data_IF_148151879048
#
_entry.id   IF_148151879048
#
_cell.length_a   1.000
_cell.length_b   1.000
_cell.length_c   1.000
_cell.angle_alpha   90.00
_cell.angle_beta   90.00
_cell.angle_gamma   90.00
#
_symmetry.space_group_name_H-M   'P 1'
#
loop_
_entity.id
_entity.type
_entity.pdbx_description
1 polymer ?
#
# COMPACT_ATOMS: atom_id res chain seq x y z
N UNK A 1 28.22 4.86 18.99
CA UNK A 1 27.12 5.43 18.94
C UNK A 1 27.75 6.84 18.99
N UNK A 2 27.98 7.99 18.28
CA UNK A 2 28.56 9.35 18.05
C UNK A 2 27.65 9.87 19.11
N UNK A 3 28.56 11.00 19.45
CA UNK A 3 28.07 11.87 20.50
C UNK A 3 26.66 12.64 20.36
N UNK A 4 26.03 13.09 21.11
CA UNK A 4 25.03 13.38 21.21
C UNK A 4 23.68 12.20 20.26
N UNK A 5 23.63 10.79 20.16
CA UNK A 5 22.70 10.17 19.76
C UNK A 5 22.55 9.30 20.62
N UNK A 6 21.18 8.64 20.75
CA UNK A 6 20.86 7.92 21.76
C UNK A 6 20.34 6.86 20.86
N UNK A 7 20.65 5.32 21.26
CA UNK A 7 19.55 4.29 20.64
C UNK A 7 19.08 3.73 21.71
N UNK A 8 17.85 3.33 21.83
CA UNK A 8 17.15 2.33 21.69
C UNK A 8 17.09 0.66 21.51
N UNK A 9 17.06 0.00 22.56
CA UNK A 9 16.63 -1.51 22.26
C UNK A 9 15.30 -1.45 21.20
N UNK A 10 15.43 -2.44 20.07
CA UNK A 10 14.17 -2.45 19.35
C UNK A 10 13.80 -4.10 19.03
N UNK A 11 12.87 -4.53 18.73
CA UNK A 11 12.57 -5.63 17.95
C UNK A 11 12.04 -5.98 16.91
N UNK A 12 12.31 -6.88 16.25
CA UNK A 12 11.87 -7.26 14.55
C UNK A 12 10.72 -8.38 15.32
N UNK A 13 9.38 -8.43 14.41
CA UNK A 13 8.31 -9.97 14.78
C UNK A 13 8.95 -11.18 14.64
N UNK A 14 10.39 -11.25 14.00
CA UNK A 14 11.09 -12.47 14.56
C UNK A 14 11.70 -13.20 16.10
N UNK A 15 11.94 -11.75 16.37
CA UNK A 15 12.32 -11.49 18.07
C UNK A 15 11.22 -11.60 19.12
N UNK A 16 10.08 -11.69 18.77
CA UNK A 16 9.15 -11.90 19.79
C UNK A 16 8.16 -12.97 19.45
N UNK A 17 7.12 -13.23 20.50
CA UNK A 17 6.46 -14.07 20.39
C UNK A 17 4.76 -14.10 20.88
N UNK A 18 3.69 -14.21 20.45
CA UNK A 18 2.54 -13.76 21.24
C UNK A 18 2.89 -15.15 22.64
N UNK A 19 2.73 -14.70 23.70
CA UNK A 19 2.25 -15.30 25.49
C UNK A 19 0.99 -15.88 25.39
N UNK A 20 0.42 -17.17 25.61
CA UNK A 20 -0.70 -17.81 25.73
C UNK A 20 -1.17 -17.24 26.73
N UNK A 21 -2.41 -16.57 26.98
CA UNK A 21 -3.29 -16.41 28.15
C UNK A 21 -3.69 -17.40 28.96
N UNK A 22 -3.69 -17.13 30.16
CA UNK A 22 -4.35 -18.44 31.23
C UNK A 22 -6.17 -18.92 30.69
N UNK A 23 -6.31 -17.82 29.74
CA UNK A 23 -8.19 -18.25 29.61
C UNK A 23 -7.65 -18.68 28.16
N UNK A 24 -8.47 -19.43 27.78
CA UNK A 24 -8.68 -19.71 25.85
C UNK A 24 -10.09 -19.76 25.52
N UNK A 25 -10.21 -19.11 24.24
CA UNK A 25 -11.61 -19.31 24.03
C UNK A 25 -12.03 -20.49 22.98
N UNK A 26 -13.30 -20.65 22.76
CA UNK A 26 -13.09 -21.36 21.07
C UNK A 26 -13.65 -20.13 20.17
N UNK A 27 -12.47 -20.73 18.76
CA UNK A 27 -12.22 -19.66 18.02
C UNK A 27 -13.29 -19.52 17.15
N UNK A 28 -14.55 -20.01 17.63
CA UNK A 28 -15.54 -19.98 16.58
C UNK A 28 -16.31 -18.64 17.32
N UNK A 29 -15.97 -18.20 18.45
CA UNK A 29 -16.49 -17.19 19.23
C UNK A 29 -15.37 -15.80 19.26
N UNK A 30 -14.68 -16.11 18.47
CA UNK A 30 -13.64 -14.78 18.19
C UNK A 30 -14.07 -14.40 17.05
N UNK A 31 -14.00 -13.13 17.09
CA UNK A 31 -14.45 -11.79 15.87
C UNK A 31 -13.18 -11.48 15.89
N UNK A 32 -12.69 -11.57 14.37
CA UNK A 32 -11.45 -10.69 13.73
C UNK A 32 -11.71 -9.83 13.16
N UNK A 33 -13.20 -9.44 12.86
CA UNK A 33 -13.46 -8.35 12.46
C UNK A 33 -12.75 -7.19 13.04
N UNK A 34 -12.50 -5.95 11.59
CA UNK A 34 -11.64 -4.58 12.62
C UNK A 34 -12.02 -3.56 11.40
N UNK A 35 -12.14 -2.54 11.78
CA UNK A 35 -12.69 -1.04 10.96
C UNK A 35 -11.38 -0.17 11.02
N UNK A 36 -11.70 0.76 10.24
CA UNK A 36 -10.85 2.04 10.21
C UNK A 36 -11.71 2.85 9.21
N UNK A 37 -12.58 4.07 9.88
CA UNK A 37 -13.20 4.82 9.80
C UNK A 37 -14.74 4.18 9.81
N UNK A 38 -15.14 4.78 8.87
CA UNK A 38 -16.40 4.18 8.04
C UNK A 38 -16.53 2.48 7.60
N UNK A 39 -15.24 2.20 7.09
CA UNK A 39 -15.28 0.92 6.38
C UNK A 39 -15.25 0.13 8.07
N UNK A 40 -15.60 -1.31 7.29
CA UNK A 40 -15.38 -2.59 8.04
C UNK A 40 -14.96 -3.41 7.62
N UNK A 41 -14.31 -4.50 8.09
CA UNK A 41 -13.89 -5.70 7.72
C UNK A 41 -13.82 -6.97 8.63
N UNK A 42 -14.28 -8.30 7.81
CA UNK A 42 -14.47 -9.51 8.59
C UNK A 42 -13.08 -10.33 8.70
N UNK A 43 -12.18 -9.71 7.87
CA UNK A 43 -10.71 -10.18 7.89
C UNK A 43 -10.22 -9.48 7.99
N UNK A 44 -9.03 -9.72 9.20
CA UNK A 44 -8.08 -8.97 9.61
C UNK A 44 -7.02 -8.87 8.30
N UNK A 45 -6.95 -9.05 7.19
CA UNK A 45 -6.34 -8.71 5.94
C UNK A 45 -5.95 -7.90 5.00
N UNK A 46 -4.64 -7.29 5.16
CA UNK A 46 -4.77 -6.29 4.13
C UNK A 46 -3.40 -6.75 3.12
N UNK A 47 -4.15 -6.90 2.01
CA UNK A 47 -2.86 -7.56 0.90
C UNK A 47 -1.76 -6.27 0.06
N UNK A 48 -0.79 -6.77 0.21
CA UNK A 48 0.26 -6.05 -0.12
C UNK A 48 0.54 -5.47 -1.38
N UNK A 49 0.43 -3.72 -1.62
CA UNK A 49 0.47 -3.27 -2.61
C UNK A 49 2.02 -3.74 -3.56
N UNK A 50 1.55 -4.21 -4.18
CA UNK A 50 2.80 -5.83 -4.69
C UNK A 50 2.51 -6.13 -6.16
N UNK A 51 2.77 -5.47 -7.46
CA UNK A 51 2.24 -5.94 -8.74
C UNK A 51 2.07 -7.61 -8.57
N UNK A 52 3.39 -8.35 -8.42
CA UNK A 52 2.87 -9.96 -7.91
C UNK A 52 1.57 -10.28 -7.33
N UNK A 53 1.56 -9.07 -6.67
CA UNK A 53 -0.10 -9.94 -5.18
C UNK A 53 -1.46 -9.34 -5.16
N UNK A 54 -1.03 -7.89 -5.67
CA UNK A 54 -2.38 -7.07 -6.06
C UNK A 54 -2.63 -6.67 -7.47
N UNK A 55 -3.75 -7.37 -8.29
CA UNK A 55 -4.19 -6.99 -9.23
C UNK A 55 -5.38 -6.56 -8.75
N UNK A 56 -6.52 -5.71 -9.78
CA UNK A 56 -7.98 -5.16 -9.51
C UNK A 56 -8.43 -6.49 -9.23
N UNK A 57 -8.20 -7.45 -9.85
CA UNK A 57 -9.30 -8.68 -9.88
C UNK A 57 -8.85 -9.53 -8.56
N UNK A 58 -7.51 -9.68 -8.48
CA UNK A 58 -7.33 -9.98 -7.01
C UNK A 58 -7.90 -9.03 -5.75
N UNK A 59 -7.70 -7.61 -5.75
CA UNK A 59 -8.36 -6.86 -4.86
C UNK A 59 -9.54 -7.09 -4.56
N UNK A 60 -10.45 -7.41 -5.34
CA UNK A 60 -11.81 -7.49 -5.56
C UNK A 60 -12.25 -8.62 -5.17
N UNK A 61 -11.52 -10.32 -5.57
CA UNK A 61 -11.54 -11.09 -4.74
C UNK A 61 -10.98 -10.73 -2.81
N UNK A 62 -10.34 -10.06 -3.10
CA UNK A 62 -10.16 -10.41 -1.48
C UNK A 62 -10.92 -9.23 -0.89
N UNK A 63 -11.80 -8.73 -1.03
CA UNK A 63 -12.52 -7.75 -0.44
C UNK A 63 -13.96 -7.97 -0.70
N UNK A 64 -14.23 -9.37 -1.62
CA UNK A 64 -14.96 -10.10 -1.59
C UNK A 64 -15.45 -11.30 -0.39
N UNK A 65 -14.21 -11.43 0.08
CA UNK A 65 -13.43 -11.99 0.82
C UNK A 65 -13.78 -11.38 2.82
N UNK A 66 -14.05 -9.76 2.42
CA UNK A 66 -14.12 -9.76 3.76
C UNK A 66 -12.56 -8.68 4.11
N UNK A 67 -11.68 -8.83 3.21
CA UNK A 67 -9.95 -8.24 3.55
C UNK A 67 -10.46 -6.85 2.79
N UNK A 68 -9.40 -6.51 2.71
CA UNK A 68 -8.53 -5.47 1.64
C UNK A 68 -7.22 -5.49 0.89
N UNK A 69 -7.62 -5.35 -0.62
CA UNK A 69 -6.69 -5.60 -1.16
C UNK A 69 -5.80 -3.70 -1.71
N UNK A 70 -4.36 -3.58 -1.65
CA UNK A 70 -4.34 -2.00 -1.62
C UNK A 70 -3.75 -2.84 -2.87
N UNK A 71 -4.12 -1.38 -3.90
CA UNK A 71 -3.23 -1.38 -5.10
C UNK A 71 -2.00 -0.88 -5.36
N UNK A 72 -0.93 -0.98 -5.85
CA UNK A 72 -0.19 0.11 -6.15
C UNK A 72 0.13 0.69 -7.39
N UNK A 73 -0.18 2.04 -7.08
CA UNK A 73 -0.50 2.88 -8.33
C UNK A 73 0.58 3.61 -8.90
N UNK A 74 2.04 3.31 -8.56
CA UNK A 74 3.47 3.01 -8.85
C UNK A 74 3.67 2.02 -9.86
N UNK A 75 3.19 0.74 -9.72
CA UNK A 75 2.85 -0.18 -10.23
C UNK A 75 2.76 -0.76 -11.91
N UNK A 76 2.97 -1.59 -12.42
CA UNK A 76 2.69 -1.88 -14.03
C UNK A 76 1.19 -1.70 -14.41
N UNK A 77 0.52 -2.09 -13.03
CA UNK A 77 -1.34 -1.63 -13.49
C UNK A 77 -1.74 -0.16 -13.84
N UNK A 78 -0.89 0.80 -13.73
CA UNK A 78 -1.11 2.19 -14.20
C UNK A 78 -0.55 2.84 -15.17
N UNK A 79 1.11 1.56 -15.71
CA UNK A 79 2.03 1.79 -16.36
C UNK A 79 1.36 1.37 -18.21
N UNK A 80 0.84 0.62 -18.04
CA UNK A 80 0.30 -0.61 -19.27
C UNK A 80 -1.20 -0.50 -19.27
N UNK A 81 -1.96 -0.76 -20.46
CA UNK A 81 -2.98 -0.88 -20.90
C UNK A 81 -3.48 -2.80 -20.30
N UNK A 82 -2.08 -3.28 -21.06
CA UNK A 82 -2.54 -4.38 -20.36
C UNK A 82 -1.04 -4.61 -19.99
N UNK A 83 -0.75 -5.36 -18.46
CA UNK A 83 0.04 -5.56 -17.15
C UNK A 83 0.75 -6.90 -17.72
N UNK A 84 -0.16 -7.78 -17.81
CA UNK A 84 -0.19 -8.65 -17.92
C UNK A 84 1.06 -9.68 -18.72
N UNK A 85 1.24 -8.72 -20.31
CA UNK A 85 2.06 -8.65 -20.55
C UNK A 85 4.00 -8.60 -20.22
N UNK A 86 3.92 -7.60 -19.64
CA UNK A 86 5.58 -7.13 -18.60
C UNK A 86 5.50 -8.37 -17.66
N UNK A 87 4.06 -8.32 -17.06
CA UNK A 87 4.76 -9.51 -16.07
C UNK A 87 5.25 -10.67 -16.37
N UNK A 88 4.28 -11.25 -17.55
CA UNK A 88 4.76 -12.31 -17.89
C UNK A 88 6.16 -12.48 -18.36
N UNK A 89 6.97 -11.56 -18.64
CA UNK A 89 8.41 -11.05 -18.96
C UNK A 89 9.02 -11.37 -18.24
N UNK A 90 8.72 -10.88 -16.79
CA UNK A 90 9.36 -10.73 -15.16
C UNK A 90 9.42 -12.01 -15.29
N UNK A 91 8.42 -12.89 -15.29
CA UNK A 91 8.34 -14.27 -14.81
C UNK A 91 8.78 -15.10 -15.16
N UNK A 92 8.91 -15.17 -16.50
CA UNK A 92 10.03 -16.14 -17.68
C UNK A 92 11.74 -15.67 -17.29
N UNK A 93 12.31 -14.67 -17.26
CA UNK A 93 13.50 -14.30 -17.34
C UNK A 93 14.19 -14.41 -16.34
N UNK A 94 15.57 -15.46 -16.96
CA UNK A 94 16.53 -15.37 -16.29
C UNK A 94 16.87 -14.18 -15.46
N UNK A 95 17.34 -14.63 -14.19
CA UNK A 95 17.84 -13.82 -12.72
C UNK A 95 19.09 -12.69 -13.53
N UNK A 96 20.01 -13.80 -14.29
CA UNK A 96 20.86 -12.93 -14.90
C UNK A 96 20.77 -11.37 -15.59
N UNK A 97 19.68 -11.27 -16.16
CA UNK A 97 19.22 -9.94 -16.61
C UNK A 97 18.06 -9.80 -16.48
N UNK A 98 17.49 -9.88 -15.21
CA UNK A 98 16.36 -9.86 -14.29
C UNK A 98 16.24 -7.77 -13.72
N UNK A 99 17.34 -7.78 -13.13
CA UNK A 99 17.30 -6.14 -12.68
C UNK A 99 17.37 -5.49 -13.94
N UNK A 100 18.18 -5.34 -14.61
CA UNK A 100 18.21 -4.51 -15.81
C UNK A 100 16.84 -4.18 -16.40
N UNK A 101 16.48 -5.44 -17.21
CA UNK A 101 14.49 -4.92 -17.70
C UNK A 101 13.71 -5.05 -17.14
N UNK A 102 13.83 -5.59 -15.76
CA UNK A 102 12.90 -4.90 -14.71
C UNK A 102 12.68 -2.93 -14.82
N UNK A 103 14.12 -2.78 -14.50
CA UNK A 103 14.56 -1.15 -14.74
C UNK A 103 13.51 -0.64 -16.26
N UNK A 104 14.05 -1.16 -17.07
CA UNK A 104 13.18 -0.45 -18.30
C UNK A 104 11.60 -1.06 -18.51
N UNK A 105 11.36 -2.00 -18.03
CA UNK A 105 9.70 -2.05 -17.83
C UNK A 105 9.21 -1.07 -16.63
N UNK A 106 9.86 -1.11 -15.79
CA UNK A 106 9.58 0.19 -14.72
C UNK A 106 9.98 1.92 -14.71
N UNK A 107 10.40 1.78 -16.27
CA UNK A 107 10.87 3.37 -16.61
C UNK A 107 9.36 4.10 -17.27
N UNK A 108 8.52 3.25 -17.53
CA UNK A 108 7.85 3.43 -18.59
C UNK A 108 6.60 4.20 -17.60
N UNK A 109 6.14 5.65 -18.21
CA UNK A 109 5.23 6.51 -17.47
C UNK A 109 4.41 6.11 -16.52
N UNK A 110 3.90 6.41 -15.48
CA UNK A 110 2.62 6.52 -14.48
C UNK A 110 1.46 7.38 -15.38
N UNK A 111 0.63 6.61 -16.03
CA UNK A 111 -1.00 7.19 -16.69
C UNK A 111 -2.24 7.20 -15.94
N UNK A 112 -2.16 8.33 -15.40
CA UNK A 112 -3.37 8.98 -14.20
C UNK A 112 -4.20 8.47 -15.10
N UNK A 113 -4.81 8.45 -16.09
CA UNK A 113 -6.07 7.45 -17.03
C UNK A 113 -6.36 6.30 -16.59
N UNK A 114 -5.19 5.53 -16.31
CA UNK A 114 -5.25 4.12 -16.20
C UNK A 114 -4.94 3.99 -14.50
N UNK A 115 -4.83 5.13 -13.46
CA UNK A 115 -5.04 5.21 -12.31
C UNK A 115 -6.47 4.95 -12.14
N UNK A 116 -7.52 5.99 -13.00
CA UNK A 116 -8.96 6.09 -12.16
C UNK A 116 -9.63 4.91 -13.01
N UNK A 117 -9.10 4.04 -14.16
CA UNK A 117 -9.53 2.80 -15.01
C UNK A 117 -9.46 1.69 -13.54
N UNK A 118 -8.25 1.96 -13.36
CA UNK A 118 -7.97 0.97 -12.24
C UNK A 118 -8.95 0.53 -11.09
N UNK A 119 -8.69 1.89 -10.57
CA UNK A 119 -9.88 2.81 -8.84
C UNK A 119 -11.44 2.08 -9.86
N UNK A 120 -11.72 2.40 -10.56
CA UNK A 120 -13.08 2.43 -11.27
C UNK A 120 -13.80 1.09 -11.08
N UNK A 121 -12.72 0.04 -11.80
CA UNK A 121 -12.81 -1.50 -12.21
C UNK A 121 -12.88 -2.00 -10.72
N UNK A 122 -12.37 -1.99 -9.50
CA UNK A 122 -12.58 -2.27 -7.96
C UNK A 122 -13.93 -1.89 -7.80
N UNK A 123 -14.31 -0.44 -7.90
CA UNK A 123 -15.24 0.13 -7.24
C UNK A 123 -16.10 -0.22 -7.96
N UNK A 124 -16.48 -0.13 -9.24
CA UNK A 124 -17.74 -1.24 -9.36
C UNK A 124 -18.12 -2.71 -9.62
N UNK A 125 -16.86 -3.40 -8.88
CA UNK A 125 -17.18 -4.55 -8.35
C UNK A 125 -18.19 -4.11 -6.87
N UNK A 126 -18.45 -3.27 -5.77
CA UNK A 126 -18.79 -3.11 -4.71
C UNK A 126 -18.08 -3.69 -3.62
N UNK A 127 -16.37 -3.45 -4.17
CA UNK A 127 -15.57 -3.94 -2.52
C UNK A 127 -15.00 -2.38 -2.37
N UNK A 128 -14.54 -2.35 -1.20
CA UNK A 128 -13.22 -1.16 -0.78
C UNK A 128 -12.51 -1.10 -1.66
N UNK A 129 -11.91 0.17 -2.12
CA UNK A 129 -10.92 0.38 -3.06
C UNK A 129 -9.96 1.08 -2.18
N UNK A 130 -8.65 0.22 -1.34
CA UNK A 130 -7.52 0.26 -1.13
C UNK A 130 -6.02 0.34 -2.26
N UNK A 131 -5.63 1.52 -1.98
CA UNK A 131 -4.74 2.34 -3.14
C UNK A 131 -2.93 2.77 -3.08
N UNK A 132 -2.01 2.32 -2.91
CA UNK A 132 -0.94 2.97 -2.65
C UNK A 132 -0.35 3.90 -3.64
N UNK A 133 0.72 5.08 -2.93
CA UNK A 133 1.70 5.45 -3.11
C UNK A 133 2.95 5.65 -2.47
N UNK A 134 3.96 6.15 -3.00
CA UNK A 134 5.05 6.69 -2.04
C UNK A 134 4.90 7.89 -1.75
N UNK A 135 5.54 8.49 -0.59
CA UNK A 135 5.75 9.97 -0.34
C UNK A 135 6.24 10.77 -1.59
N UNK A 136 7.09 10.08 -2.50
CA UNK A 136 7.85 10.95 -3.39
C UNK A 136 6.34 11.74 -4.54
N UNK A 137 6.03 10.35 -4.78
CA UNK A 137 4.55 10.73 -5.92
C UNK A 137 3.26 11.11 -5.30
N UNK A 138 2.90 11.25 -3.94
CA UNK A 138 1.79 11.88 -3.34
C UNK A 138 1.85 12.71 -4.06
N UNK A 139 2.67 13.66 -3.83
CA UNK A 139 2.26 15.16 -3.46
C UNK A 139 1.84 15.57 -5.44
N UNK A 140 2.46 14.87 -6.28
CA UNK A 140 2.05 14.59 -8.05
C UNK A 140 0.97 14.21 -7.59
N UNK A 141 -0.14 12.66 -7.24
CA UNK A 141 -1.07 11.87 -7.91
C UNK A 141 -2.02 12.10 -6.77
N UNK A 142 -1.64 12.08 -5.79
CA UNK A 142 -2.90 12.24 -4.87
C UNK A 142 -4.35 12.43 -5.55
N UNK A 143 -4.63 14.05 -6.42
CA UNK A 143 -5.66 14.53 -6.80
C UNK A 143 -6.59 13.86 -7.66
N UNK A 144 -5.74 12.76 -8.49
CA UNK A 144 -5.89 11.83 -9.56
C UNK A 144 -6.58 10.51 -8.80
N UNK A 145 -5.83 10.32 -7.72
CA UNK A 145 -6.11 9.29 -7.19
C UNK A 145 -7.50 9.30 -6.18
N UNK A 146 -7.65 10.79 -5.76
CA UNK A 146 -8.45 11.20 -4.20
C UNK A 146 -10.33 11.01 -5.92
N UNK A 147 -9.63 11.88 -6.87
CA UNK A 147 -10.83 12.25 -7.50
C UNK A 147 -11.31 10.91 -8.67
N UNK A 148 -10.34 9.76 -8.51
CA UNK A 148 -10.66 8.29 -8.97
C UNK A 148 -11.97 7.84 -7.98
N UNK A 149 -11.56 8.06 -6.62
CA UNK A 149 -12.30 7.77 -5.66
C UNK A 149 -12.12 6.36 -5.00
N UNK A 150 -10.78 6.68 -4.49
CA UNK A 150 -10.53 6.04 -3.90
C UNK A 150 -10.69 5.78 -1.87
N UNK A 151 -11.34 4.79 -1.54
CA UNK A 151 -11.57 4.35 0.17
C UNK A 151 -10.63 4.70 0.88
N UNK A 152 -9.83 4.26 0.90
CA UNK A 152 -8.23 4.27 1.73
C UNK A 152 -7.16 4.75 1.00
N UNK A 153 -6.60 5.69 1.09
CA UNK A 153 -5.31 6.10 1.07
C UNK A 153 -4.05 5.43 1.75
N UNK A 154 -3.26 4.44 1.12
CA UNK A 154 -1.79 4.71 1.91
C UNK A 154 -0.65 5.00 1.14
N UNK A 155 -0.31 5.57 2.17
CA UNK A 155 1.43 5.64 1.73
C UNK A 155 2.20 4.79 2.32
N UNK A 156 3.03 4.42 1.52
CA UNK A 156 3.92 3.21 1.59
C UNK A 156 5.67 3.92 1.28
N UNK A 157 6.11 3.55 2.02
CA UNK A 157 8.21 3.64 2.15
C UNK A 157 8.56 2.77 2.97
N UNK A 158 9.81 2.47 3.22
CA UNK A 158 10.97 1.40 3.30
C UNK A 158 10.42 1.96 5.13
N UNK A 159 10.59 3.58 4.84
CA UNK A 159 10.71 4.53 6.59
C UNK A 159 9.76 5.63 6.05
N UNK A 160 8.89 5.67 6.63
CA UNK A 160 7.73 7.13 6.55
C UNK A 160 8.05 7.76 7.53
N UNK A 161 8.26 9.10 7.67
CA UNK A 161 8.34 10.10 8.39
C UNK A 161 7.58 11.28 8.70
N UNK A 162 7.09 11.73 9.68
CA UNK A 162 6.16 12.87 9.78
C UNK A 162 6.25 13.62 8.27
N UNK A 163 7.65 14.13 8.03
CA UNK A 163 7.78 15.00 6.93
C UNK A 163 8.91 14.42 6.39
N UNK A 164 8.78 14.68 4.81
CA UNK A 164 9.22 14.05 3.96
C UNK A 164 10.45 15.13 3.18
N UNK A 165 11.56 15.43 3.21
CA UNK A 165 12.55 16.58 2.79
C UNK A 165 12.92 16.03 1.98
N UNK A 166 12.79 16.74 0.40
CA UNK A 166 13.27 16.31 -1.37
C UNK A 166 14.32 17.59 -1.10
N UNK A 167 14.99 17.12 -1.91
CA UNK A 167 16.21 18.50 -2.33
C UNK A 167 15.63 19.33 -3.64
N UNK A 168 15.00 18.59 -4.38
CA UNK A 168 13.98 19.37 -5.61
C UNK A 168 12.31 19.38 -5.53
N UNK A 169 11.89 19.33 -4.60
CA UNK A 169 10.57 18.93 -4.19
C UNK A 169 9.90 19.66 -2.83
N UNK A 170 8.78 20.51 -2.51
CA UNK A 170 8.25 21.08 -1.50
C UNK A 170 8.22 19.51 -0.55
N UNK A 171 8.19 19.82 0.67
CA UNK A 171 8.53 18.42 1.66
C UNK A 171 7.04 18.47 1.92
N UNK A 172 6.78 16.89 1.70
CA UNK A 172 5.47 16.11 2.25
C UNK A 172 5.11 16.58 3.54
N UNK A 173 4.55 17.42 4.11
CA UNK A 173 3.96 17.79 5.51
C UNK A 173 2.84 16.11 5.72
N UNK A 174 2.93 15.16 6.21
CA UNK A 174 2.00 14.15 6.14
C UNK A 174 0.75 14.44 7.09
N UNK A 175 1.49 15.42 8.19
CA UNK A 175 -0.03 15.64 9.42
C UNK A 175 -0.82 16.71 8.85
N UNK A 176 -0.33 17.61 7.59
CA UNK A 176 -1.18 18.49 6.97
C UNK A 176 -2.07 17.98 5.81
N UNK A 177 -1.52 16.81 4.96
CA UNK A 177 -2.08 16.68 3.91
C UNK A 177 -2.74 15.87 4.71
N UNK A 178 -2.66 14.79 5.18
CA UNK A 178 -3.88 13.72 6.31
C UNK A 178 -4.92 14.32 6.43
N UNK A 179 -4.94 15.78 7.10
CA UNK A 179 -6.30 16.70 7.52
C UNK A 179 -7.03 16.97 6.37
N UNK A 180 -6.04 17.36 5.72
CA UNK A 180 -6.75 17.53 4.07
C UNK A 180 -7.97 16.66 2.98
N UNK A 181 -7.12 15.71 3.45
CA UNK A 181 -8.14 14.57 3.26
C UNK A 181 -9.45 14.39 3.77
N UNK A 182 -10.29 13.95 2.74
CA UNK A 182 -11.67 13.30 3.09
C UNK A 182 -11.99 11.76 3.32
N UNK A 183 -10.82 11.39 3.11
CA UNK A 183 -10.81 9.61 3.16
C UNK A 183 -9.52 9.43 4.23
N UNK A 184 -9.64 8.02 4.81
CA UNK A 184 -8.58 7.47 5.70
C UNK A 184 -7.57 6.88 5.39
N UNK A 185 -6.12 7.56 5.91
CA UNK A 185 -4.81 7.39 5.35
C UNK A 185 -4.29 6.31 6.25
N UNK A 186 -3.68 5.62 5.63
CA UNK A 186 -2.78 4.30 6.11
C UNK A 186 -0.97 4.80 5.69
N UNK A 187 -0.25 5.07 6.96
CA UNK A 187 1.33 5.27 6.86
C UNK A 187 1.98 4.19 7.17
N UNK A 188 2.59 3.51 6.12
CA UNK A 188 3.90 3.03 6.94
C UNK A 188 4.83 2.13 5.73
N UNK A 189 5.95 1.67 6.26
CA UNK A 189 6.67 1.53 7.64
C UNK A 189 6.84 2.81 8.43
N UNK A 190 7.04 2.83 9.84
CA UNK A 190 6.73 3.44 10.46
C UNK A 190 8.09 3.14 11.56
N UNK A 191 8.67 3.69 12.25
CA UNK A 191 9.82 3.38 13.41
C UNK A 191 9.34 3.84 14.76
N UNK A 192 8.83 4.36 14.80
CA UNK A 192 8.73 5.32 15.81
C UNK A 192 7.11 5.96 16.19
N UNK A 193 6.44 5.64 17.06
CA UNK A 193 5.18 6.32 17.29
C UNK A 193 4.91 7.55 17.58
N UNK A 194 5.93 8.55 17.35
CA UNK A 194 6.20 9.85 17.07
C UNK A 194 6.20 10.41 15.80
#
# INVERSE_FOLDING_TARGET
>A
IAPGKRAHQAYSFDDIAIVPSRRTRTPEDVSTAWQIDAYKFDLPLLAAPMDSVVSPETAIAIGKLGGLGVLNLEGLWTRYDDPRIPLGEIASMPDKHATRRMQEIYSAPIRPELIKERIKQIRDAGVTVGASLSPQRTAELHKAVIDAGVDIFVIRGTTVSAEHVAAENEALNLKKFIYELDVPVIVGGVATTT
#
